data_IF_167977443146
#
_entry.id   IF_167977443146
#
_cell.length_a   1.000
_cell.length_b   1.000
_cell.length_c   1.000
_cell.angle_alpha   90.00
_cell.angle_beta   90.00
_cell.angle_gamma   90.00
#
_symmetry.space_group_name_H-M   'P 1'
#
loop_
_entity.id
_entity.type
_entity.pdbx_description
1 polymer ?
#
# COMPACT_ATOMS: atom_id res chain seq x y z
N UNK A 1 -2.88 -29.47 -14.76
CA UNK A 1 -2.25 -28.23 -13.72
C UNK A 1 -2.68 -27.23 -12.46
N UNK A 2 -2.20 -27.16 -11.70
CA UNK A 2 -3.00 -26.62 -10.58
C UNK A 2 -2.07 -25.35 -10.37
N UNK A 3 -1.98 -24.40 -11.27
CA UNK A 3 -1.32 -22.64 -10.82
C UNK A 3 -1.54 -22.74 -9.24
N UNK A 4 -0.74 -22.77 -8.46
CA UNK A 4 -0.45 -21.96 -6.95
C UNK A 4 -1.27 -20.53 -7.15
N UNK A 5 -2.61 -20.58 -6.40
CA UNK A 5 -3.16 -19.00 -6.85
C UNK A 5 -1.96 -17.88 -6.36
N UNK A 6 -2.01 -16.59 -6.61
CA UNK A 6 -1.49 -15.40 -5.61
C UNK A 6 -2.52 -15.00 -5.69
N UNK A 7 -2.79 -14.37 -4.22
CA UNK A 7 -3.90 -13.94 -3.72
C UNK A 7 -3.17 -12.20 -3.16
N UNK A 8 -3.87 -11.42 -3.42
CA UNK A 8 -3.61 -9.97 -2.73
C UNK A 8 -5.11 -9.74 -2.24
N UNK A 9 -4.86 -9.15 -0.83
CA UNK A 9 -5.51 -8.42 -0.22
C UNK A 9 -6.00 -6.71 0.00
N UNK A 10 -7.16 -6.37 -0.35
CA UNK A 10 -7.24 -5.21 0.32
C UNK A 10 -8.09 -4.85 1.50
N UNK A 11 -7.93 -3.56 2.55
CA UNK A 11 -8.42 -4.35 4.21
C UNK A 11 -8.47 -2.57 4.31
N UNK A 12 -9.82 -2.03 4.17
CA UNK A 12 -10.43 -1.01 4.70
C UNK A 12 -10.53 -0.89 6.12
N UNK A 13 -9.72 0.25 6.29
CA UNK A 13 -9.41 0.64 7.88
C UNK A 13 -9.40 2.27 7.73
N UNK A 14 -9.26 3.03 8.88
CA UNK A 14 -9.51 4.56 9.19
C UNK A 14 -8.45 4.87 8.97
N UNK A 15 -7.03 4.06 9.26
CA UNK A 15 -6.03 4.52 9.30
C UNK A 15 -4.45 3.64 8.71
N UNK A 16 -4.59 3.85 7.26
CA UNK A 16 -3.95 3.24 6.14
C UNK A 16 -2.41 3.25 6.28
N UNK A 17 -1.48 3.85 6.74
CA UNK A 17 -0.18 4.14 7.19
C UNK A 17 -0.15 2.98 8.36
N UNK A 18 -0.79 3.42 9.15
CA UNK A 18 -0.43 2.51 10.60
C UNK A 18 -0.85 0.93 10.10
N UNK A 19 -1.71 0.38 9.48
CA UNK A 19 -2.07 -0.99 9.02
C UNK A 19 -0.97 -1.27 8.06
N UNK A 20 -0.59 -0.35 7.08
CA UNK A 20 0.96 -0.87 6.27
C UNK A 20 1.36 -1.04 6.91
N UNK A 21 2.55 -0.32 8.13
CA UNK A 21 3.72 -0.83 8.69
C UNK A 21 3.32 -2.11 9.44
N UNK A 22 2.40 -2.44 9.95
CA UNK A 22 1.67 -3.63 10.21
C UNK A 22 1.87 -4.58 9.66
N UNK A 23 1.84 -4.86 8.79
CA UNK A 23 1.85 -5.48 7.71
C UNK A 23 2.76 -5.91 6.69
N UNK A 24 4.12 -5.05 6.89
CA UNK A 24 5.00 -5.21 6.64
C UNK A 24 5.90 -5.50 7.72
N UNK A 25 5.73 -5.54 8.82
CA UNK A 25 6.56 -5.84 10.31
C UNK A 25 5.77 -7.57 10.20
N UNK A 26 4.72 -7.46 10.05
CA UNK A 26 3.87 -9.46 10.08
C UNK A 26 4.34 -10.21 8.30
N UNK A 27 4.31 -9.54 7.87
CA UNK A 27 5.00 -10.69 6.98
C UNK A 27 6.60 -10.42 6.20
N UNK A 28 7.09 -9.62 6.46
CA UNK A 28 8.46 -9.20 6.22
C UNK A 28 8.42 -8.55 4.79
N UNK A 29 7.41 -8.00 5.01
CA UNK A 29 7.05 -7.07 3.30
C UNK A 29 8.05 -5.66 3.83
N UNK A 30 7.76 -4.89 2.63
CA UNK A 30 8.31 -3.68 2.96
C UNK A 30 7.10 -2.52 2.52
N UNK A 31 7.09 -1.16 2.76
CA UNK A 31 5.83 -0.42 2.42
C UNK A 31 6.31 -0.12 0.92
N UNK A 32 5.64 -0.38 -0.08
CA UNK A 32 5.40 0.08 -1.42
C UNK A 32 5.80 1.36 -1.65
N UNK A 33 7.11 1.50 -2.34
CA UNK A 33 7.07 3.46 -2.87
C UNK A 33 5.87 3.46 -4.03
N UNK A 34 5.71 5.02 -4.08
CA UNK A 34 4.44 5.46 -4.27
C UNK A 34 4.98 5.57 -6.07
N UNK A 35 4.01 4.76 -6.47
CA UNK A 35 3.72 4.57 -8.14
C UNK A 35 4.62 5.61 -8.74
N UNK A 36 5.56 5.65 -9.68
CA UNK A 36 6.42 6.68 -10.50
C UNK A 36 4.90 7.47 -11.33
N UNK A 37 5.41 8.31 -12.02
CA UNK A 37 6.50 9.40 -11.60
C UNK A 37 6.13 10.58 -10.21
N UNK A 38 5.26 10.07 -9.11
CA UNK A 38 5.12 10.76 -8.29
C UNK A 38 6.31 10.47 -6.88
N UNK A 39 6.38 11.48 -6.31
CA UNK A 39 7.45 11.62 -5.32
C UNK A 39 7.01 11.16 -3.76
N UNK A 40 5.95 11.07 -3.69
CA UNK A 40 5.25 10.48 -2.03
C UNK A 40 3.66 10.02 -2.38
N UNK A 41 3.15 8.96 -1.77
CA UNK A 41 2.09 7.87 -1.93
C UNK A 41 0.95 9.46 -1.86
N UNK A 42 0.98 10.84 -1.18
CA UNK A 42 0.03 11.41 -1.01
C UNK A 42 -0.31 12.24 -2.35
N UNK A 43 0.51 12.53 -2.98
CA UNK A 43 1.16 13.42 -4.14
C UNK A 43 0.59 12.46 -5.75
N UNK A 44 0.25 10.93 -5.47
CA UNK A 44 -0.27 10.20 -6.08
C UNK A 44 -1.52 10.01 -6.16
N UNK A 45 -2.51 10.17 -4.68
CA UNK A 45 -3.87 9.72 -4.48
C UNK A 45 -4.51 11.45 -4.78
N UNK A 46 -3.97 12.74 -4.30
CA UNK A 46 -4.48 13.89 -5.02
C UNK A 46 -4.56 13.47 -6.60
N UNK A 47 -3.26 13.13 -6.62
CA UNK A 47 -3.73 13.32 -9.17
C UNK A 47 -4.98 12.08 -9.04
N UNK A 48 -4.86 11.09 -8.45
CA UNK A 48 -6.05 10.28 -8.33
C UNK A 48 -7.33 10.80 -7.82
N UNK A 49 -7.55 12.38 -7.62
CA UNK A 49 -8.76 13.00 -7.41
C UNK A 49 -9.39 12.93 -5.87
N UNK A 50 -8.65 12.19 -4.75
CA UNK A 50 -8.91 12.45 -3.90
C UNK A 50 -8.76 13.50 -3.12
N UNK A 51 -9.89 14.16 -2.22
CA UNK A 51 -9.53 15.39 -1.79
C UNK A 51 -8.53 15.85 -0.58
N UNK A 52 -7.97 16.71 0.03
CA UNK A 52 -7.40 16.70 0.99
C UNK A 52 -7.94 16.39 2.41
N UNK A 53 -9.45 16.56 2.23
CA UNK A 53 -10.09 16.07 3.26
C UNK A 53 -10.40 14.53 3.54
N UNK A 54 -10.21 13.95 1.94
CA UNK A 54 -9.80 12.35 2.67
C UNK A 54 -8.95 12.00 2.99
N UNK A 55 -7.76 12.57 2.72
CA UNK A 55 -6.34 12.14 2.85
C UNK A 55 -6.31 12.14 3.96
N UNK A 56 -6.68 13.48 5.16
CA UNK A 56 -5.97 13.93 6.31
C UNK A 56 -4.87 13.91 6.03
N UNK A 57 -3.82 14.24 7.11
CA UNK A 57 -2.70 13.55 7.06
C UNK A 57 -1.77 12.99 6.95
N UNK A 58 -0.40 13.27 6.45
CA UNK A 58 0.21 11.95 6.48
C UNK A 58 0.99 11.71 4.85
N UNK A 59 1.65 10.78 4.33
CA UNK A 59 2.28 10.92 2.84
C UNK A 59 1.00 9.78 2.64
N UNK A 60 -0.12 9.09 3.47
CA UNK A 60 -1.20 8.62 2.91
C UNK A 60 -0.47 6.86 2.35
N UNK A 61 0.47 6.52 2.78
CA UNK A 61 1.26 5.37 2.27
C UNK A 61 0.14 4.11 2.49
N UNK A 62 -0.56 2.93 2.13
CA UNK A 62 -1.62 2.21 2.14
C UNK A 62 -1.18 0.87 1.64
N UNK A 63 -0.02 0.34 0.94
CA UNK A 63 0.53 -0.76 0.32
C UNK A 63 1.62 -1.38 0.62
N UNK A 64 1.57 -2.46 0.81
CA UNK A 64 3.11 -3.24 1.17
C UNK A 64 3.16 -3.91 0.15
N UNK A 65 4.74 -4.52 -0.24
CA UNK A 65 4.86 -5.39 -0.98
C UNK A 65 5.84 -6.23 -0.52
N UNK A 66 6.12 -7.45 -1.14
CA UNK A 66 7.16 -8.82 -0.93
C UNK A 66 8.47 -8.09 -1.40
N UNK A 67 9.56 -7.60 -0.98
CA UNK A 67 10.77 -6.94 -1.56
C UNK A 67 11.48 -8.35 -2.58
N UNK A 68 10.85 -9.66 -2.38
CA UNK A 68 11.33 -10.75 -3.21
C UNK A 68 10.33 -10.97 -4.63
N UNK A 69 8.83 -10.03 -4.50
CA UNK A 69 8.75 -10.41 -5.56
C UNK A 69 7.38 -11.55 -5.68
N UNK A 70 7.66 -12.49 -4.53
CA UNK A 70 6.91 -13.82 -4.35
C UNK A 70 5.32 -13.94 -4.17
N UNK A 71 5.93 -13.16 -2.41
CA UNK A 71 4.39 -12.96 -1.63
C UNK A 71 3.09 -11.92 -2.24
N UNK A 72 2.09 -12.21 -1.25
CA UNK A 72 0.84 -11.50 -1.77
C UNK A 72 0.78 -10.22 -1.42
N UNK A 73 0.75 -9.24 -2.66
CA UNK A 73 0.12 -7.29 -1.80
C UNK A 73 -0.99 -7.66 -1.01
N UNK A 74 -0.44 -6.18 -0.28
CA UNK A 74 -1.61 -6.01 0.74
C UNK A 74 -1.86 -4.38 0.68
#
# INVERSE_FOLDING_TARGET
MITNPKLQLTIDCAEPERLAVFWAAALGHEVEPPPAPFANWRAHWLDQGLSEEELGTGDCSDSVVDPQGVGPLV
#
